data_IF_816789726186
#
_entry.id   IF_816789726186
#
_cell.length_a   1.000
_cell.length_b   1.000
_cell.length_c   1.000
_cell.angle_alpha   90.00
_cell.angle_beta   90.00
_cell.angle_gamma   90.00
#
_symmetry.space_group_name_H-M   'P 1'
#
loop_
_entity.id
_entity.type
_entity.pdbx_description
1 polymer ?
#
# COMPACT_ATOMS: atom_id res chain seq x y z
N UNK A 1 -6.84 -16.83 19.56
CA UNK A 1 -7.77 -17.77 18.77
C UNK A 1 -7.42 -17.45 16.98
N UNK A 2 -6.91 -18.46 16.55
CA UNK A 2 -7.08 -18.53 14.91
C UNK A 2 -8.59 -18.26 14.41
N UNK A 3 -9.43 -18.69 14.74
CA UNK A 3 -10.48 -18.99 14.45
C UNK A 3 -11.26 -17.36 13.92
N UNK A 4 -11.55 -17.45 12.36
CA UNK A 4 -11.66 -15.86 11.69
C UNK A 4 -12.99 -16.14 11.43
N UNK A 5 -14.54 -15.73 12.08
CA UNK A 5 -15.68 -15.32 11.38
C UNK A 5 -15.70 -15.62 9.74
N UNK A 6 -15.92 -15.87 8.73
CA UNK A 6 -16.16 -16.40 6.93
C UNK A 6 -16.09 -14.62 6.65
N UNK A 7 -17.38 -14.04 7.12
CA UNK A 7 -17.35 -12.62 7.22
C UNK A 7 -16.13 -11.47 6.98
N UNK A 8 -15.35 -11.87 8.34
CA UNK A 8 -13.75 -11.41 8.24
C UNK A 8 -12.89 -11.61 7.12
N UNK A 9 -12.75 -13.11 7.11
CA UNK A 9 -12.12 -13.41 6.16
C UNK A 9 -11.80 -13.13 5.02
N UNK A 10 -13.25 -12.80 4.41
CA UNK A 10 -13.65 -12.42 3.26
C UNK A 10 -12.83 -10.66 3.17
N UNK A 11 -13.05 -10.36 4.36
CA UNK A 11 -12.64 -8.82 4.18
C UNK A 11 -11.09 -8.61 4.33
N UNK A 12 -10.45 -9.20 4.97
CA UNK A 12 -8.83 -9.55 5.11
C UNK A 12 -8.63 -10.09 3.37
N UNK A 13 -9.30 -10.90 3.09
CA UNK A 13 -8.83 -11.75 1.57
C UNK A 13 -8.99 -10.34 0.44
N UNK A 14 -10.17 -9.58 0.79
CA UNK A 14 -10.27 -8.36 0.08
C UNK A 14 -8.91 -7.20 0.31
N UNK A 15 -8.63 -6.97 1.54
CA UNK A 15 -7.95 -5.75 1.55
C UNK A 15 -6.42 -6.69 1.20
N UNK A 16 -6.16 -7.68 1.24
CA UNK A 16 -4.87 -8.10 1.12
C UNK A 16 -4.72 -8.34 -0.66
N UNK A 17 -5.71 -8.62 -1.65
CA UNK A 17 -6.20 -7.81 -2.39
C UNK A 17 -5.25 -6.44 -2.86
N UNK A 18 -5.71 -5.61 -2.18
CA UNK A 18 -5.20 -4.28 -2.43
C UNK A 18 -4.26 -3.97 -2.01
N UNK A 19 -3.63 -4.60 -1.29
CA UNK A 19 -2.19 -4.46 -1.09
C UNK A 19 -1.59 -4.74 -2.10
N UNK A 20 -1.89 -6.11 -3.08
CA UNK A 20 -1.15 -6.91 -3.71
C UNK A 20 -1.02 -6.06 -5.15
N UNK A 21 -2.29 -5.54 -5.59
CA UNK A 21 -2.42 -4.60 -6.22
C UNK A 21 -1.82 -2.98 -6.29
N UNK A 22 -1.69 -2.16 -4.94
CA UNK A 22 -0.93 -1.47 -4.34
C UNK A 22 0.41 -1.61 -4.45
N UNK A 23 1.44 -2.80 -4.25
CA UNK A 23 2.46 -3.05 -4.74
C UNK A 23 2.83 -3.21 -5.99
N UNK A 24 2.16 -3.97 -6.66
CA UNK A 24 2.01 -4.40 -8.16
C UNK A 24 1.77 -2.70 -9.09
N UNK A 25 1.79 -1.78 -8.94
CA UNK A 25 1.25 -0.35 -9.20
C UNK A 25 2.53 0.44 -8.59
N UNK A 26 2.72 0.15 -7.26
CA UNK A 26 4.38 0.78 -6.88
C UNK A 26 5.20 0.57 -7.81
N UNK A 27 5.48 -0.92 -7.53
CA UNK A 27 6.61 -1.60 -8.84
C UNK A 27 6.69 -0.83 -9.85
N UNK A 28 5.92 -0.89 -10.47
CA UNK A 28 5.84 -0.40 -11.82
C UNK A 28 5.41 0.94 -12.39
N UNK A 29 5.14 2.07 -11.58
CA UNK A 29 5.75 3.47 -10.95
C UNK A 29 7.26 3.45 -11.19
N UNK A 30 8.50 2.77 -10.17
CA UNK A 30 9.55 2.80 -9.97
C UNK A 30 9.92 2.23 -11.29
N UNK A 31 9.68 1.36 -12.01
CA UNK A 31 10.25 1.26 -13.31
C UNK A 31 10.12 1.84 -14.00
N UNK A 32 9.13 2.45 -14.31
CA UNK A 32 8.39 3.41 -15.66
C UNK A 32 8.82 5.21 -15.24
N UNK A 33 9.35 5.24 -14.34
CA UNK A 33 9.63 6.34 -13.68
C UNK A 33 10.68 6.18 -13.30
N UNK A 34 11.00 6.60 -11.53
CA UNK A 34 12.14 6.42 -10.61
C UNK A 34 11.68 6.47 -9.14
N UNK A 35 11.72 6.03 -8.14
CA UNK A 35 12.30 6.00 -6.78
C UNK A 35 11.16 7.90 -6.33
N UNK A 36 11.94 8.85 -6.84
CA UNK A 36 11.66 10.12 -6.09
C UNK A 36 10.31 10.48 -6.37
N UNK A 37 9.90 10.18 -8.03
CA UNK A 37 8.85 10.68 -8.56
C UNK A 37 7.75 10.20 -7.82
N UNK A 38 7.87 8.36 -7.95
CA UNK A 38 6.62 7.46 -7.36
C UNK A 38 6.84 7.96 -5.41
N UNK A 39 7.78 8.47 -4.62
CA UNK A 39 7.37 9.27 -3.57
C UNK A 39 6.83 10.06 -3.58
N UNK A 40 7.23 10.89 -4.57
CA UNK A 40 6.65 12.40 -4.35
C UNK A 40 5.00 12.33 -4.64
N UNK A 41 4.66 11.41 -5.46
CA UNK A 41 3.07 10.78 -5.69
C UNK A 41 2.42 10.85 -4.51
N UNK A 42 3.65 9.86 -3.70
CA UNK A 42 3.19 9.08 -2.61
C UNK A 42 2.67 10.29 -1.09
N UNK A 43 3.61 11.23 -1.15
CA UNK A 43 3.21 12.24 -0.18
C UNK A 43 1.43 12.76 -0.47
N UNK A 44 0.35 12.69 -1.63
CA UNK A 44 -0.96 12.88 -1.74
C UNK A 44 -1.48 11.56 -0.62
N UNK A 45 -0.63 10.96 -0.19
CA UNK A 45 -1.89 9.87 1.11
C UNK A 45 -2.14 10.36 1.69
N UNK A 46 -1.44 11.33 2.55
CA UNK A 46 -2.30 12.36 3.81
C UNK A 46 -3.47 13.09 3.04
N UNK A 47 -3.57 13.52 2.10
CA UNK A 47 -5.14 14.09 1.01
C UNK A 47 -5.81 13.22 0.77
N UNK A 48 -5.76 12.08 0.10
CA UNK A 48 -6.66 11.05 0.19
C UNK A 48 -7.18 10.39 1.26
N UNK A 49 -6.47 10.62 2.25
CA UNK A 49 -6.86 9.97 3.99
C UNK A 49 -7.83 11.26 4.38
N UNK A 50 -7.42 12.48 4.61
CA UNK A 50 -8.10 13.12 5.02
C UNK A 50 -9.55 13.72 3.70
N UNK A 51 -10.01 13.11 2.90
CA UNK A 51 -11.30 12.79 2.08
C UNK A 51 -11.71 11.83 2.32
N UNK A 52 -11.04 10.34 2.68
CA UNK A 52 -11.64 9.31 2.17
C UNK A 52 -12.17 8.64 4.03
N UNK A 53 -11.48 9.55 4.95
CA UNK A 53 -11.75 9.06 6.70
C UNK A 53 -13.15 9.42 7.05
N UNK A 54 -13.58 10.37 6.46
CA UNK A 54 -15.27 11.41 6.42
C UNK A 54 -16.02 9.47 6.33
N UNK A 55 -15.50 9.46 5.06
CA UNK A 55 -16.77 8.28 4.33
C UNK A 55 -16.29 6.92 5.56
N UNK A 56 -15.59 6.48 5.87
CA UNK A 56 -15.27 5.20 6.56
C UNK A 56 -15.43 5.38 7.90
N UNK A 57 -15.25 6.32 8.48
CA UNK A 57 -15.50 6.83 10.19
C UNK A 57 -16.61 7.77 10.25
N UNK A 58 -17.05 8.54 9.47
CA UNK A 58 -18.18 9.58 9.63
C UNK A 58 -17.96 10.83 10.43
N UNK A 59 -16.65 10.99 10.67
CA UNK A 59 -15.75 11.98 10.94
C UNK A 59 -16.14 13.31 10.13
N UNK A 60 -15.89 14.14 10.51
CA UNK A 60 -16.33 15.73 9.90
C UNK A 60 -14.63 16.20 8.94
N UNK A 61 -15.19 16.29 7.71
CA UNK A 61 -13.59 16.99 7.21
C UNK A 61 -13.20 17.89 7.68
N UNK A 62 -11.81 17.83 8.27
CA UNK A 62 -10.68 19.08 8.73
C UNK A 62 -9.85 19.59 7.91
N UNK A 63 -10.41 21.10 7.16
CA UNK A 63 -9.78 22.18 6.11
C UNK A 63 -8.87 22.53 6.61
N UNK A 64 -7.62 22.18 7.63
CA UNK A 64 -6.56 22.66 7.55
C UNK A 64 -6.25 21.64 6.61
N UNK A 65 -6.17 20.03 6.74
CA UNK A 65 -5.77 19.05 6.21
C UNK A 65 -6.21 19.09 4.71
N UNK A 66 -7.16 19.37 4.19
CA UNK A 66 -7.16 19.59 2.61
C UNK A 66 -6.20 21.02 2.42
N UNK A 67 -5.90 21.80 2.77
CA UNK A 67 -5.32 23.21 2.66
C UNK A 67 -3.99 22.51 2.31
N UNK A 68 -3.55 21.76 3.54
CA UNK A 68 -2.11 21.25 3.03
C UNK A 68 -2.00 19.93 1.69
N UNK A 69 -3.22 19.43 1.80
CA UNK A 69 -3.34 18.74 0.79
C UNK A 69 -3.41 18.99 -0.37
N UNK A 70 -3.53 20.52 -1.15
CA UNK A 70 -3.23 21.50 -2.11
C UNK A 70 -2.30 22.08 -1.88
N UNK A 71 -1.53 22.27 -1.04
CA UNK A 71 -0.41 22.46 -1.22
C UNK A 71 1.13 21.77 -1.33
N UNK A 72 0.24 20.42 -1.67
CA UNK A 72 1.07 18.95 -1.83
C UNK A 72 1.13 19.32 -3.41
N UNK A 73 -0.12 19.42 -3.80
CA UNK A 73 -0.93 19.29 -5.26
C UNK A 73 -0.49 19.86 -6.10
N UNK A 74 -0.10 20.88 -5.12
CA UNK A 74 0.40 22.38 -6.26
C UNK A 74 2.22 22.41 -6.18
N UNK A 75 3.02 21.28 -5.05
CA UNK A 75 4.31 21.13 -5.49
C UNK A 75 4.63 19.77 -6.26
N UNK A 76 3.27 19.15 -6.27
CA UNK A 76 3.75 17.87 -7.29
C UNK A 76 3.36 18.74 -8.87
N UNK A 77 2.12 19.59 -8.73
CA UNK A 77 2.25 20.05 -10.40
C UNK A 77 3.15 20.69 -10.28
N UNK A 78 4.29 21.57 -10.01
CA UNK A 78 5.83 22.06 -10.06
C UNK A 78 6.90 20.94 -10.79
N UNK A 79 6.90 19.64 -10.25
CA UNK A 79 7.24 18.60 -11.06
C UNK A 79 6.71 18.05 -11.60
N UNK A 80 5.61 18.21 -12.15
CA UNK A 80 5.50 17.36 -13.48
C UNK A 80 5.52 18.72 -14.53
N UNK A 81 5.74 19.50 -14.47
CA UNK A 81 6.25 20.37 -15.36
C UNK A 81 7.68 20.31 -15.92
N UNK A 82 8.49 19.96 -14.86
CA UNK A 82 9.91 18.99 -15.69
C UNK A 82 9.86 17.93 -15.78
N UNK A 83 8.89 17.03 -15.40
CA UNK A 83 9.25 15.52 -15.35
C UNK A 83 8.11 15.14 -16.52
N UNK A 84 7.46 15.76 -16.94
CA UNK A 84 6.11 15.66 -17.88
C UNK A 84 6.37 13.89 -18.67
N UNK A 85 8.00 13.97 -18.44
CA UNK A 85 8.40 12.17 -19.49
C UNK A 85 7.61 11.00 -18.91
N UNK A 86 7.58 11.30 -17.44
CA UNK A 86 7.03 9.86 -16.21
C UNK A 86 5.59 9.97 -16.39
N UNK A 87 4.65 10.75 -16.42
CA UNK A 87 3.56 10.83 -17.26
C UNK A 87 2.77 9.27 -16.43
N UNK A 88 3.02 8.37 -17.24
CA UNK A 88 2.64 6.95 -16.64
C UNK A 88 3.31 6.56 -15.75
N UNK A 89 4.23 6.56 -15.01
CA UNK A 89 4.89 6.45 -13.77
C UNK A 89 3.98 7.04 -12.49
N UNK A 90 3.61 8.58 -12.66
CA UNK A 90 2.74 9.39 -11.48
C UNK A 90 1.34 8.50 -11.28
N UNK A 91 1.07 8.20 -12.96
CA UNK A 91 -0.40 7.72 -12.48
C UNK A 91 -0.48 6.46 -11.98
N UNK A 92 0.58 5.14 -12.51
CA UNK A 92 0.39 4.49 -11.38
C UNK A 92 0.80 4.41 -10.10
N UNK A 93 1.81 5.62 -9.70
CA UNK A 93 2.01 6.10 -8.64
C UNK A 93 0.62 6.35 -7.94
N UNK A 94 -0.06 6.96 -8.07
CA UNK A 94 -1.85 8.01 -8.25
C UNK A 94 -2.72 6.75 -7.45
N UNK A 95 -2.26 5.23 -8.56
CA UNK A 95 -3.41 4.69 -8.08
C UNK A 95 -2.83 3.35 -7.31
N UNK A 96 -1.38 3.43 -6.96
CA UNK A 96 -1.07 2.87 -5.54
C UNK A 96 -1.58 3.38 -4.66
N UNK A 97 -0.83 4.95 -4.08
CA UNK A 97 -1.65 5.41 -3.10
C UNK A 97 -2.85 5.56 -2.63
N UNK A 98 -3.68 5.48 -3.27
CA UNK A 98 -5.42 5.49 -3.18
C UNK A 98 -5.55 3.78 -2.78
N UNK A 99 -5.18 2.69 -3.60
CA UNK A 99 -5.25 1.74 -2.78
C UNK A 99 -4.75 1.61 -1.53
N UNK A 100 -3.40 1.78 -1.56
CA UNK A 100 -2.61 2.32 -0.16
C UNK A 100 -3.17 2.84 1.08
N UNK A 101 -4.02 4.21 0.99
CA UNK A 101 -5.22 4.59 1.52
C UNK A 101 -6.33 3.97 2.11
N UNK A 102 -6.86 3.07 1.22
CA UNK A 102 -7.86 2.26 1.37
C UNK A 102 -7.85 1.26 2.14
N UNK A 103 -6.63 0.28 2.27
CA UNK A 103 -6.59 -0.79 3.23
C UNK A 103 -5.71 -0.51 4.24
N UNK A 104 -5.37 0.84 4.35
CA UNK A 104 -5.24 1.50 5.85
C UNK A 104 -6.57 2.21 6.66
N UNK A 105 -7.17 2.35 6.09
CA UNK A 105 -8.77 2.65 6.23
C UNK A 105 -9.56 1.13 6.99
N UNK A 106 -9.35 0.56 6.05
CA UNK A 106 -10.17 -1.01 6.22
C UNK A 106 -9.38 -1.30 7.34
N UNK A 107 -7.94 -1.58 7.50
CA UNK A 107 -7.19 -1.97 8.53
C UNK A 107 -7.75 -1.34 10.20
N UNK A 108 -7.46 0.07 9.74
CA UNK A 108 -8.08 0.88 11.26
C UNK A 108 -9.65 0.09 11.91
N UNK A 109 -10.58 0.06 11.19
CA UNK A 109 -12.01 -1.53 11.09
C UNK A 109 -11.38 -2.33 11.35
N UNK A 110 -10.83 -2.76 11.21
CA UNK A 110 -10.21 -4.58 11.34
C UNK A 110 -9.50 -4.85 12.74
N UNK A 111 -8.66 -3.42 12.85
CA UNK A 111 -8.09 -3.42 14.23
C UNK A 111 -9.08 -3.38 15.67
N UNK A 112 -10.11 -3.21 15.97
CA UNK A 112 -11.17 -2.98 16.78
C UNK A 112 -11.19 -4.92 16.96
N UNK A 113 -11.74 -5.47 16.11
CA UNK A 113 -11.89 -6.81 16.35
C UNK A 113 -11.22 -7.54 16.33
N UNK A 114 -9.66 -7.29 16.26
CA UNK A 114 -8.97 -8.97 15.24
C UNK A 114 -7.63 -8.69 15.91
N UNK A 115 -6.25 -9.22 16.28
CA UNK A 115 -5.40 -8.86 16.74
C UNK A 115 -4.78 -8.28 15.53
N UNK A 116 -3.38 -7.72 15.59
CA UNK A 116 -2.83 -6.81 14.00
C UNK A 116 -1.85 -8.07 13.60
N UNK A 117 -1.25 -8.87 14.10
CA UNK A 117 -0.31 -9.82 13.66
C UNK A 117 -1.33 -10.90 12.97
N UNK A 118 -2.64 -11.61 13.65
CA UNK A 118 -3.65 -11.98 12.57
C UNK A 118 -4.33 -11.35 11.34
N UNK A 119 -4.33 -10.01 11.25
CA UNK A 119 -4.57 -9.22 10.17
C UNK A 119 -3.87 -8.93 9.17
N UNK A 120 -2.57 -9.14 9.10
CA UNK A 120 -1.22 -8.96 8.67
C UNK A 120 -1.29 -9.92 8.10
N UNK A 121 -1.26 -11.48 9.12
CA UNK A 121 -0.94 -12.63 8.45
C UNK A 121 -1.58 -12.94 7.35
N UNK A 122 -3.12 -12.96 7.51
CA UNK A 122 -3.97 -13.57 6.48
C UNK A 122 -3.64 -12.32 5.04
N UNK A 123 -3.76 -11.01 5.37
CA UNK A 123 -3.56 -9.90 4.37
C UNK A 123 -2.50 -10.40 3.63
N UNK A 124 -1.11 -10.89 4.10
CA UNK A 124 0.17 -11.27 3.29
C UNK A 124 -0.12 -12.39 2.85
N UNK A 125 -1.17 -13.36 3.55
CA UNK A 125 -0.78 -14.41 2.69
C UNK A 125 -2.00 -14.56 1.16
N UNK A 126 -3.13 -13.94 1.75
CA UNK A 126 -4.30 -13.44 0.42
C UNK A 126 -3.23 -12.57 -0.64
N UNK A 127 -2.64 -11.63 -0.12
CA UNK A 127 -1.40 -10.62 -1.11
C UNK A 127 -0.37 -11.97 -1.73
N UNK A 128 0.37 -12.45 -1.29
CA UNK A 128 1.12 -13.86 -1.89
C UNK A 128 0.26 -14.16 -3.24
N UNK A 129 -0.53 -14.75 -2.41
CA UNK A 129 -1.59 -16.12 -3.55
C UNK A 129 -1.96 -15.21 -4.75
N UNK A 130 -2.61 -13.73 -4.39
CA UNK A 130 -3.04 -13.14 -5.96
C UNK A 130 -1.56 -12.58 -6.25
N UNK A 131 -0.18 -11.92 -6.11
CA UNK A 131 0.62 -11.90 -6.39
C UNK A 131 1.45 -12.68 -7.54
N UNK A 132 1.09 -14.41 -6.51
CA UNK A 132 1.75 -15.20 -7.38
C UNK A 132 0.52 -15.69 -9.21
N UNK A 133 -0.38 -15.61 -8.36
CA UNK A 133 -1.28 -16.07 -9.45
C UNK A 133 -1.16 -14.76 -10.79
N UNK A 134 -0.78 -13.50 -10.34
CA UNK A 134 -0.48 -12.72 -11.22
C UNK A 134 1.00 -12.83 -12.34
N UNK A 135 1.66 -13.21 -11.86
CA UNK A 135 3.21 -13.93 -12.52
C UNK A 135 2.63 -15.14 -13.21
N UNK A 136 1.79 -16.02 -12.40
CA UNK A 136 1.49 -17.32 -13.35
C UNK A 136 0.76 -17.11 -14.44
N UNK A 137 -0.63 -16.46 -14.20
CA UNK A 137 -0.99 -15.91 -15.68
C UNK A 137 -0.64 -14.91 -16.80
N UNK A 138 0.67 -14.28 -16.33
CA UNK A 138 1.40 -13.47 -16.89
C UNK A 138 2.51 -14.36 -17.83
N UNK A 139 2.54 -15.52 -17.73
CA UNK A 139 3.66 -16.15 -17.72
C UNK A 139 5.31 -15.87 -17.42
N UNK A 140 5.69 -14.81 -16.79
CA UNK A 140 6.34 -13.97 -15.98
C UNK A 140 7.03 -15.10 -14.97
N UNK A 141 6.70 -16.22 -14.34
CA UNK A 141 7.01 -16.68 -13.74
C UNK A 141 8.53 -17.91 -13.76
N UNK A 142 9.19 -17.37 -13.35
CA UNK A 142 11.13 -18.12 -13.91
C UNK A 142 11.86 -18.62 -12.59
N UNK A 143 11.85 -19.47 -12.93
CA UNK A 143 13.25 -20.37 -11.75
C UNK A 143 14.34 -18.89 -11.90
N UNK A 144 14.96 -18.11 -12.89
CA UNK A 144 15.84 -17.10 -12.90
C UNK A 144 15.68 -15.74 -11.81
N UNK A 145 14.03 -15.64 -11.12
CA UNK A 145 13.93 -14.88 -9.79
C UNK A 145 14.65 -15.67 -8.53
N UNK A 146 15.29 -16.92 -8.02
CA UNK A 146 15.76 -16.84 -7.29
C UNK A 146 17.16 -17.24 -7.54
N UNK A 147 17.82 -17.07 -9.18
CA UNK A 147 19.61 -16.73 -9.51
C UNK A 147 20.23 -15.41 -8.62
N UNK A 148 19.99 -14.86 -7.64
CA UNK A 148 20.96 -13.64 -7.14
C UNK A 148 22.07 -14.38 -6.30
N UNK A 149 22.35 -12.41 -6.00
CA UNK A 149 23.77 -12.71 -5.49
C UNK A 149 23.26 -12.96 -3.66
N UNK A 150 24.25 -13.33 -3.27
CA UNK A 150 23.96 -13.28 -1.60
C UNK A 150 23.49 -11.80 -1.17
N UNK A 151 24.43 -10.74 -1.65
CA UNK A 151 24.08 -9.62 -1.07
C UNK A 151 22.23 -8.65 -1.76
N UNK A 152 22.13 -8.82 -2.67
CA UNK A 152 20.56 -9.09 -3.09
C UNK A 152 19.46 -10.16 -2.12
N UNK A 153 19.76 -10.96 -1.70
CA UNK A 153 19.48 -11.98 -1.14
C UNK A 153 19.48 -11.46 0.61
N UNK A 154 20.38 -10.94 1.25
CA UNK A 154 20.21 -10.13 2.55
C UNK A 154 19.22 -8.96 2.09
N UNK A 155 19.48 -8.42 1.11
CA UNK A 155 18.87 -7.17 1.46
C UNK A 155 17.32 -7.24 0.91
N UNK A 156 16.31 -8.24 0.52
CA UNK A 156 15.56 -8.73 -0.06
C UNK A 156 14.66 -9.62 1.56
N UNK A 157 15.63 -10.31 2.50
CA UNK A 157 15.50 -10.60 3.28
C UNK A 157 14.98 -9.40 4.49
N UNK A 158 15.99 -8.63 4.36
CA UNK A 158 15.78 -7.32 5.91
C UNK A 158 14.65 -6.50 5.15
N UNK A 159 13.94 -6.33 3.75
CA UNK A 159 13.39 -5.68 2.95
C UNK A 159 12.11 -6.46 3.55
N UNK A 160 11.94 -7.78 3.47
CA UNK A 160 10.52 -8.76 3.59
C UNK A 160 10.18 -8.63 5.11
N UNK A 161 11.01 -8.54 5.76
CA UNK A 161 11.09 -8.75 7.72
C UNK A 161 10.92 -7.92 8.11
N UNK A 162 11.97 -6.40 7.99
CA UNK A 162 12.17 -5.48 8.95
C UNK A 162 11.33 -4.66 8.03
N UNK A 163 10.97 -4.33 7.07
CA UNK A 163 10.58 -2.54 5.90
C UNK A 163 8.76 -3.19 5.60
N UNK A 164 8.91 -5.16 6.07
CA UNK A 164 7.34 -5.14 5.12
C UNK A 164 6.82 -5.50 6.34
N UNK A 165 7.28 -6.98 6.47
CA UNK A 165 6.29 -7.74 7.78
C UNK A 165 6.23 -6.81 9.28
N UNK A 166 7.62 -6.39 9.52
CA UNK A 166 7.66 -6.11 10.92
C UNK A 166 6.68 -4.09 11.23
N UNK A 167 7.01 -3.85 9.99
CA UNK A 167 6.83 -1.95 10.13
C UNK A 167 4.97 -2.23 9.74
N UNK A 168 4.41 -3.24 8.95
CA UNK A 168 3.01 -3.39 8.75
C UNK A 168 2.24 -4.02 9.89
N UNK A 169 3.10 -4.68 10.95
CA UNK A 169 2.64 -5.48 11.93
C UNK A 169 2.44 -4.01 13.12
N UNK A 170 3.32 -3.36 12.71
CA UNK A 170 3.26 -1.87 14.22
C UNK A 170 2.27 -1.27 13.33
N UNK A 171 2.27 -0.65 12.34
CA UNK A 171 1.63 0.33 11.81
C UNK A 171 -0.03 0.00 12.27
N UNK A 172 -0.51 -1.31 11.67
CA UNK A 172 -1.93 -1.51 12.03
C UNK A 172 -1.76 -1.84 13.72
N UNK A 173 -0.92 -2.00 14.40
CA UNK A 173 -1.28 -1.54 15.82
C UNK A 173 -1.11 -0.46 16.31
N UNK A 174 -0.43 0.50 15.63
CA UNK A 174 -0.78 2.18 16.03
C UNK A 174 -2.22 2.85 16.10
N UNK A 175 -2.62 1.83 14.62
CA UNK A 175 -4.19 2.63 14.29
C UNK A 175 -4.81 2.32 15.25
N UNK A 176 -4.89 1.16 16.54
CA UNK A 176 -5.74 1.37 17.48
C UNK A 176 -6.02 2.18 18.53
N UNK A 177 -4.63 2.92 18.85
CA UNK A 177 -4.39 4.69 18.92
C UNK A 177 -4.82 5.70 18.75
N UNK A 178 -4.92 5.45 17.64
CA UNK A 178 -5.75 6.35 16.44
C UNK A 178 -7.45 6.59 15.80
N UNK A 179 -7.78 5.64 15.76
CA UNK A 179 -9.05 4.89 15.55
C UNK A 179 -10.05 4.56 16.72
#
# INVERSE_FOLDING_TARGET
>A
SFQIPLRSLLKLVFVGLLIALHWIFFFKAIHVSNVSITLSVFSLGAFFASLLEPIFYGRKVLWYEVFFGLIIIAGLAIIMQVEINYLDGMLYALTSIILGVLFTLMNGKLIERHDPSVISFYEFLAGFVFITLYFLLQQKFSFDFFVLTVNNWVLILILASVCTAYAFIASVKVMKFIF
#
